data_IF_211567746987
#
_entry.id   IF_211567746987
#
_cell.length_a   1.000
_cell.length_b   1.000
_cell.length_c   1.000
_cell.angle_alpha   90.00
_cell.angle_beta   90.00
_cell.angle_gamma   90.00
#
_symmetry.space_group_name_H-M   'P 1'
#
loop_
_entity.id
_entity.type
_entity.pdbx_description
1 polymer ?
#
# COMPACT_ATOMS: atom_id res chain seq x y z
N UNK A 1 -22.05 15.53 19.60
CA UNK A 1 -20.82 15.93 19.08
C UNK A 1 -20.06 15.90 17.63
N UNK A 2 -20.02 16.86 17.14
CA UNK A 2 -19.90 17.04 15.84
C UNK A 2 -18.25 16.96 14.87
N UNK A 3 -17.82 16.93 14.41
CA UNK A 3 -16.07 16.13 13.86
C UNK A 3 -16.26 17.24 12.58
N UNK A 4 -15.18 17.64 12.87
CA UNK A 4 -14.78 18.34 11.26
C UNK A 4 -14.65 17.42 10.04
N UNK A 5 -13.64 16.31 10.74
CA UNK A 5 -13.19 14.92 9.25
C UNK A 5 -13.61 13.93 10.28
N UNK A 6 -14.05 13.25 9.35
CA UNK A 6 -14.06 11.20 9.48
C UNK A 6 -12.67 10.69 8.58
N UNK A 7 -12.27 10.32 9.04
CA UNK A 7 -11.24 9.18 8.09
C UNK A 7 -12.01 7.48 8.10
N UNK A 8 -12.42 7.00 7.33
CA UNK A 8 -13.32 5.87 7.36
C UNK A 8 -12.29 4.96 7.07
N UNK A 9 -11.56 3.95 7.50
CA UNK A 9 -10.52 3.06 7.48
C UNK A 9 -9.22 3.67 7.78
N UNK A 10 -8.94 2.99 8.76
CA UNK A 10 -7.53 3.03 9.27
C UNK A 10 -6.06 2.28 8.73
N UNK A 11 -6.12 2.01 8.12
CA UNK A 11 -5.14 1.25 7.28
C UNK A 11 -3.98 2.06 7.34
N UNK A 12 -3.55 1.84 6.31
CA UNK A 12 -2.23 2.34 5.49
C UNK A 12 -2.46 4.45 5.12
N UNK A 13 -2.83 4.36 4.49
CA UNK A 13 -3.89 6.00 3.99
C UNK A 13 -4.17 6.52 5.18
N UNK A 14 -5.19 5.98 5.44
CA UNK A 14 -6.09 6.42 6.84
C UNK A 14 -5.63 6.87 7.78
N UNK A 15 -4.63 6.04 8.20
CA UNK A 15 -4.04 6.48 9.86
C UNK A 15 -3.03 7.99 9.74
N UNK A 16 -2.60 8.07 8.34
CA UNK A 16 -1.55 9.04 8.24
C UNK A 16 -2.64 10.24 7.44
N UNK A 17 -3.92 9.87 7.02
CA UNK A 17 -4.85 11.07 6.58
C UNK A 17 -5.44 11.77 8.24
N UNK A 18 -5.63 10.74 8.90
CA UNK A 18 -5.56 11.08 10.33
C UNK A 18 -5.22 11.83 10.85
N UNK A 19 -3.82 11.55 10.92
CA UNK A 19 -2.53 12.39 11.87
C UNK A 19 -2.57 13.85 11.27
N UNK A 20 -2.57 14.08 9.54
CA UNK A 20 -2.82 15.34 9.03
C UNK A 20 -3.61 16.13 9.15
N UNK A 21 -4.50 15.50 9.16
CA UNK A 21 -6.02 16.07 9.92
C UNK A 21 -5.74 16.34 10.74
N UNK A 22 -5.59 15.93 12.40
CA UNK A 22 -4.89 16.49 13.25
C UNK A 22 -4.11 17.44 13.96
N UNK A 23 -3.13 17.03 12.80
CA UNK A 23 -1.76 18.07 12.92
C UNK A 23 -2.08 19.40 12.16
N UNK A 24 -3.54 19.41 11.43
CA UNK A 24 -4.15 21.17 10.80
C UNK A 24 -4.80 21.33 11.69
N UNK A 25 -5.07 20.70 12.80
CA UNK A 25 -6.01 21.29 14.37
C UNK A 25 -7.19 20.66 14.07
N UNK A 26 -7.72 20.00 12.93
CA UNK A 26 -9.14 19.64 12.30
C UNK A 26 -9.38 18.55 13.81
N UNK A 27 -10.67 18.75 13.97
CA UNK A 27 -11.90 17.61 14.75
C UNK A 27 -12.14 16.46 14.19
N UNK A 28 -10.99 15.86 14.65
CA UNK A 28 -10.42 14.35 13.91
C UNK A 28 -11.05 12.92 14.42
N UNK A 29 -12.06 12.21 13.68
CA UNK A 29 -12.35 10.79 14.28
C UNK A 29 -11.58 9.80 12.84
N UNK A 30 -11.25 8.62 13.05
CA UNK A 30 -10.40 7.53 12.27
C UNK A 30 -11.61 6.07 12.81
N UNK A 31 -12.24 5.70 12.26
CA UNK A 31 -13.57 4.64 12.37
C UNK A 31 -12.53 3.17 11.26
N UNK A 32 -12.42 2.31 12.26
CA UNK A 32 -12.55 1.29 11.77
C UNK A 32 -12.99 -0.02 12.14
N UNK A 33 -13.48 -0.47 11.43
CA UNK A 33 -14.57 -1.89 11.83
C UNK A 33 -13.50 -2.65 12.81
N UNK A 34 -11.99 -2.88 12.71
CA UNK A 34 -11.48 -3.45 14.02
C UNK A 34 -9.97 -2.73 14.37
N UNK A 35 -9.40 -3.08 15.46
CA UNK A 35 -8.52 -2.34 15.84
C UNK A 35 -7.56 -2.40 14.78
N UNK A 36 -7.07 -0.93 14.59
CA UNK A 36 -5.53 -1.14 13.38
C UNK A 36 -4.28 -0.95 14.55
N UNK A 37 -3.46 -1.42 14.09
CA UNK A 37 -3.52 -2.37 13.24
C UNK A 37 -4.13 -3.80 13.14
N UNK A 38 -4.23 -4.74 12.00
CA UNK A 38 -4.76 -5.73 11.93
C UNK A 38 -4.98 -6.59 11.17
N UNK A 39 -5.03 -7.62 10.81
CA UNK A 39 -4.80 -8.87 9.93
C UNK A 39 -6.13 -8.56 8.56
N UNK A 40 -6.82 -7.94 8.40
CA UNK A 40 -8.10 -7.27 7.57
C UNK A 40 -7.61 -6.56 6.28
N UNK A 41 -6.50 -5.65 6.93
CA UNK A 41 -6.03 -4.65 5.85
C UNK A 41 -5.34 -5.45 4.80
N UNK A 42 -5.04 -4.84 4.29
CA UNK A 42 -3.96 -4.94 2.48
C UNK A 42 -2.87 -4.76 2.87
N UNK A 43 -2.38 -3.96 4.15
CA UNK A 43 -1.12 -3.28 4.68
C UNK A 43 -0.03 -4.31 5.97
N UNK A 44 -1.17 -4.99 6.23
CA UNK A 44 -0.36 -6.47 7.36
C UNK A 44 0.85 -7.42 6.78
N UNK A 45 1.20 -7.95 7.44
CA UNK A 45 2.26 -8.80 7.04
C UNK A 45 4.05 -7.86 7.40
N UNK A 46 4.14 -7.14 8.53
CA UNK A 46 5.41 -6.95 8.68
C UNK A 46 5.65 -5.45 7.89
N UNK A 47 6.19 -5.58 6.34
CA UNK A 47 6.96 -5.09 5.34
C UNK A 47 5.85 -4.41 4.02
N UNK A 48 6.16 -3.26 3.35
CA UNK A 48 6.49 -3.11 2.45
C UNK A 48 7.22 -2.57 1.52
N UNK A 49 7.22 -2.74 0.35
CA UNK A 49 8.39 -2.37 -0.83
C UNK A 49 8.01 -0.95 -1.10
N UNK A 50 9.42 0.22 -0.60
CA UNK A 50 9.47 1.44 -0.92
C UNK A 50 10.57 1.58 -1.93
N UNK A 51 9.94 2.19 -3.29
CA UNK A 51 10.64 2.69 -4.76
C UNK A 51 10.61 3.70 -5.03
N UNK A 52 11.17 4.50 -5.90
CA UNK A 52 11.10 5.77 -6.83
C UNK A 52 11.13 4.92 -7.98
N UNK A 53 12.34 4.66 -8.79
CA UNK A 53 12.07 3.67 -9.83
C UNK A 53 11.01 3.37 -10.05
N UNK A 54 10.49 3.31 -10.66
CA UNK A 54 8.60 2.73 -10.71
C UNK A 54 8.46 2.32 -12.52
N UNK A 55 8.16 1.14 -12.39
CA UNK A 55 7.83 -0.01 -13.80
C UNK A 55 6.63 0.62 -14.00
N UNK A 56 5.40 0.77 -13.24
CA UNK A 56 4.40 1.07 -13.51
C UNK A 56 3.82 2.62 -14.07
N UNK A 57 5.07 3.25 -14.31
CA UNK A 57 5.15 4.73 -15.10
C UNK A 57 5.49 5.90 -13.97
N UNK A 58 5.88 6.76 -15.14
CA UNK A 58 6.17 8.09 -14.33
C UNK A 58 5.29 9.01 -13.78
N UNK A 59 4.22 8.77 -14.05
CA UNK A 59 2.77 9.73 -13.31
C UNK A 59 3.22 9.49 -11.61
N UNK A 60 3.47 8.24 -11.57
CA UNK A 60 3.46 8.04 -9.72
C UNK A 60 4.85 8.94 -9.23
N UNK A 61 6.34 9.08 -9.84
CA UNK A 61 7.45 9.24 -9.58
C UNK A 61 7.44 10.77 -8.66
N UNK A 62 6.53 11.68 -8.66
CA UNK A 62 6.41 12.94 -8.07
C UNK A 62 5.90 12.28 -6.96
N UNK A 63 4.88 11.71 -6.69
CA UNK A 63 4.48 11.00 -5.56
C UNK A 63 4.86 10.48 -4.67
N UNK A 64 6.02 9.82 -5.12
CA UNK A 64 6.90 8.73 -4.70
C UNK A 64 7.77 9.71 -3.91
N UNK A 65 8.73 11.12 -4.18
CA UNK A 65 9.40 11.47 -4.26
C UNK A 65 9.15 12.53 -3.14
N UNK A 66 7.67 12.95 -3.23
CA UNK A 66 7.15 13.40 -1.86
C UNK A 66 7.23 12.76 -0.53
N UNK A 67 6.33 10.89 -0.96
CA UNK A 67 6.05 10.39 -0.33
C UNK A 67 7.66 10.04 0.76
N UNK A 68 8.78 9.80 0.15
CA UNK A 68 9.77 9.65 0.64
C UNK A 68 10.50 10.74 1.52
N UNK A 69 9.95 11.64 1.33
CA UNK A 69 10.05 13.42 2.42
C UNK A 69 9.57 12.92 3.47
N UNK A 70 8.35 12.80 3.31
CA UNK A 70 6.89 12.85 4.01
C UNK A 70 7.51 11.65 5.59
N UNK A 71 8.11 10.36 4.69
CA UNK A 71 8.34 9.37 5.21
C UNK A 71 9.19 9.74 6.23
N UNK A 72 10.83 10.25 5.91
CA UNK A 72 11.74 10.78 6.72
C UNK A 72 11.36 11.62 7.43
N UNK A 73 10.48 12.91 7.69
CA UNK A 73 9.98 13.58 8.41
C UNK A 73 9.29 13.22 9.27
N UNK A 74 8.24 12.34 9.24
CA UNK A 74 7.59 11.18 9.74
C UNK A 74 8.34 10.44 10.98
N UNK A 75 9.28 10.25 10.38
CA UNK A 75 10.27 9.18 10.76
C UNK A 75 11.05 10.29 12.60
N UNK A 76 11.36 11.29 11.57
CA UNK A 76 12.54 12.46 12.70
C UNK A 76 11.23 13.03 13.34
N UNK A 77 10.43 13.14 13.34
CA UNK A 77 9.20 13.65 13.94
C UNK A 77 8.85 13.03 15.17
N UNK A 78 8.53 11.52 14.87
CA UNK A 78 7.99 10.12 15.99
C UNK A 78 9.11 10.00 17.00
N UNK A 79 10.55 10.14 16.48
CA UNK A 79 11.53 9.67 16.78
C UNK A 79 11.63 8.03 16.57
N UNK A 80 11.11 7.51 15.88
CA UNK A 80 11.05 6.45 15.05
C UNK A 80 11.56 5.88 13.84
N UNK A 81 12.28 4.79 13.61
CA UNK A 81 12.75 4.44 12.55
C UNK A 81 11.27 3.42 11.73
N UNK A 82 10.84 3.46 11.05
CA UNK A 82 10.14 2.71 10.20
C UNK A 82 10.01 2.32 8.55
N UNK A 83 11.35 3.30 8.07
CA UNK A 83 12.13 2.92 7.10
C UNK A 83 13.26 2.25 6.40
N UNK A 84 13.03 1.12 5.98
CA UNK A 84 14.49 0.42 5.97
C UNK A 84 14.90 0.65 4.81
N UNK A 85 16.50 1.25 4.44
CA UNK A 85 17.04 1.29 3.51
C UNK A 85 18.29 0.76 2.74
N UNK A 86 17.49 -0.39 2.95
CA UNK A 86 18.65 -1.20 2.61
C UNK A 86 18.65 -1.61 0.67
N UNK A 87 18.60 -0.70 0.12
CA UNK A 87 18.13 -0.33 -1.57
C UNK A 87 17.07 -1.27 -1.68
N UNK A 88 16.30 -1.37 -3.21
CA UNK A 88 15.95 -2.15 -4.07
C UNK A 88 16.57 -2.29 -5.47
N UNK A 89 16.65 -3.82 -5.44
CA UNK A 89 16.58 -4.53 -6.82
C UNK A 89 15.54 -4.76 -7.46
N UNK A 90 15.37 -4.14 -8.60
CA UNK A 90 15.38 -4.47 -9.92
C UNK A 90 15.53 -5.57 -10.86
N UNK A 91 15.14 -6.86 -10.80
CA UNK A 91 15.76 -7.69 -11.57
C UNK A 91 14.69 -8.36 -12.63
N UNK A 92 15.24 -8.31 -13.60
CA UNK A 92 14.64 -8.62 -15.04
C UNK A 92 15.38 -8.55 -16.77
N UNK A 93 14.89 -8.76 -17.74
CA UNK A 93 15.37 -9.16 -18.77
C UNK A 93 15.19 -7.51 -19.74
N UNK A 94 15.43 -7.32 -20.51
CA UNK A 94 14.89 -6.19 -21.16
C UNK A 94 13.18 -5.97 -21.87
N UNK A 95 12.89 -6.00 -20.81
CA UNK A 95 11.45 -5.86 -20.46
C UNK A 95 11.07 -4.16 -20.55
N UNK A 96 9.61 -3.99 -21.10
CA UNK A 96 9.22 -2.42 -20.48
C UNK A 96 9.13 -2.24 -19.31
N UNK A 97 8.96 -3.19 -18.62
CA UNK A 97 9.14 -2.82 -16.72
C UNK A 97 10.52 -2.49 -16.73
N UNK A 98 11.41 -3.50 -17.15
CA UNK A 98 12.68 -2.83 -16.67
C UNK A 98 13.62 -1.45 -17.26
N UNK A 99 12.64 -0.93 -18.38
CA UNK A 99 12.80 0.45 -19.34
C UNK A 99 12.49 1.29 -18.86
N UNK A 100 11.06 1.26 -17.89
CA UNK A 100 10.83 2.02 -17.37
C UNK A 100 11.44 2.33 -15.86
N UNK A 101 12.23 1.17 -15.41
CA UNK A 101 12.87 1.33 -13.87
C UNK A 101 13.90 2.36 -14.31
N UNK A 102 14.83 1.74 -15.78
CA UNK A 102 16.12 2.65 -15.93
C UNK A 102 15.59 3.85 -16.74
N UNK A 103 14.41 4.46 -17.15
CA UNK A 103 13.86 5.69 -17.60
C UNK A 103 13.93 6.66 -16.60
N UNK A 104 12.94 6.19 -15.65
CA UNK A 104 12.94 6.12 -13.89
C UNK A 104 14.45 7.05 -13.69
N UNK A 105 15.34 5.93 -13.64
CA UNK A 105 16.45 6.31 -13.01
C UNK A 105 17.07 7.83 -13.19
N UNK A 106 17.07 7.46 -14.63
CA UNK A 106 18.42 8.82 -15.66
C UNK A 106 17.62 10.18 -15.30
N UNK A 107 15.57 10.06 -16.00
CA UNK A 107 14.81 11.11 -16.11
C UNK A 107 15.23 12.02 -14.37
N UNK A 108 14.85 11.07 -13.36
CA UNK A 108 15.24 11.79 -12.09
C UNK A 108 16.04 11.61 -11.36
N UNK A 109 17.50 11.25 -11.98
CA UNK A 109 18.65 11.68 -11.33
C UNK A 109 18.36 10.57 -10.19
N UNK A 110 17.93 9.79 -10.06
CA UNK A 110 18.01 8.73 -9.12
C UNK A 110 19.16 8.24 -8.61
N UNK A 111 19.64 7.60 -7.95
CA UNK A 111 20.78 6.88 -7.25
C UNK A 111 20.39 5.13 -7.65
N UNK A 112 21.22 4.85 -8.98
CA UNK A 112 21.32 3.22 -8.72
C UNK A 112 22.51 2.93 -9.22
N UNK A 113 22.52 1.30 -9.12
CA UNK A 113 23.81 0.50 -10.03
C UNK A 113 23.05 -0.14 -10.58
N UNK A 114 23.18 -0.62 -11.90
CA UNK A 114 23.34 -1.80 -12.64
C UNK A 114 24.31 -2.88 -12.25
N UNK A 115 23.47 -3.62 -12.98
CA UNK A 115 24.37 -5.20 -12.04
C UNK A 115 23.99 -6.37 -13.25
N UNK A 116 25.15 -7.29 -13.67
CA UNK A 116 24.98 -7.74 -14.84
C UNK A 116 24.42 -9.38 -13.61
N UNK A 117 24.08 -10.49 -14.79
CA UNK A 117 23.67 -11.80 -14.17
C UNK A 117 24.95 -12.33 -13.09
N UNK A 118 25.95 -12.41 -13.93
CA UNK A 118 27.44 -12.90 -12.75
C UNK A 118 27.56 -11.87 -11.81
N UNK A 119 27.10 -10.61 -11.58
CA UNK A 119 27.51 -9.58 -10.04
C UNK A 119 26.19 -9.55 -9.78
N UNK A 120 25.12 -10.63 -10.00
CA UNK A 120 24.07 -10.39 -9.15
C UNK A 120 24.38 -11.86 -8.43
N UNK A 121 24.55 -12.73 -9.19
CA UNK A 121 25.14 -14.26 -8.27
C UNK A 121 26.35 -13.81 -7.16
N UNK A 122 27.47 -13.46 -7.77
CA UNK A 122 28.32 -12.62 -6.83
C UNK A 122 28.32 -11.79 -5.78
N UNK A 123 27.49 -11.26 -5.67
CA UNK A 123 27.31 -10.08 -4.79
C UNK A 123 25.79 -10.65 -3.81
N UNK A 124 25.20 -11.10 -4.38
CA UNK A 124 23.73 -11.83 -3.61
C UNK A 124 23.57 -12.85 -3.70
N UNK A 125 23.82 -13.86 -4.41
CA UNK A 125 23.82 -15.33 -4.67
C UNK A 125 22.13 -15.52 -5.25
N UNK A 126 21.72 -14.67 -6.03
CA UNK A 126 20.85 -14.61 -6.71
C UNK A 126 21.43 -15.04 -8.25
N UNK A 127 20.48 -16.26 -9.04
CA UNK A 127 20.46 -16.81 -9.74
C UNK A 127 19.86 -16.84 -11.22
N UNK A 128 20.30 -15.99 -12.15
CA UNK A 128 19.51 -15.82 -13.00
C UNK A 128 19.84 -15.71 -14.85
N UNK A 129 19.41 -16.06 -15.67
CA UNK A 129 19.82 -15.79 -17.16
C UNK A 129 20.65 -15.05 -17.24
N UNK A 130 21.92 -15.07 -18.23
CA UNK A 130 22.75 -14.23 -18.81
C UNK A 130 22.07 -12.89 -19.36
N UNK A 131 20.65 -12.66 -19.91
CA UNK A 131 20.18 -11.69 -20.05
C UNK A 131 19.32 -10.91 -19.59
N UNK A 132 19.19 -11.30 -17.86
CA UNK A 132 18.88 -10.93 -16.88
C UNK A 132 20.34 -9.48 -16.74
N UNK A 133 19.57 -8.58 -16.02
CA UNK A 133 20.07 -7.51 -15.38
C UNK A 133 19.77 -6.95 -14.14
N UNK A 134 19.84 -6.47 -13.12
CA UNK A 134 19.54 -5.95 -11.74
C UNK A 134 19.60 -4.49 -12.25
N UNK A 135 18.91 -3.78 -11.54
CA UNK A 135 18.96 -2.40 -11.04
C UNK A 135 18.87 -1.64 -9.62
N UNK A 136 20.18 -1.94 -8.62
CA UNK A 136 19.76 -1.50 -7.42
C UNK A 136 19.67 0.08 -7.04
N UNK A 137 18.02 0.26 -6.66
CA UNK A 137 17.94 1.66 -6.23
C UNK A 137 18.94 1.84 -4.97
N UNK A 138 19.77 2.54 -4.27
CA UNK A 138 20.40 2.80 -3.23
C UNK A 138 19.62 2.71 -2.12
N UNK A 139 18.74 4.14 -2.05
CA UNK A 139 18.31 5.01 -1.00
C UNK A 139 17.00 4.35 -0.63
N UNK A 140 16.51 3.23 -1.03
CA UNK A 140 15.13 2.97 -1.30
C UNK A 140 15.50 1.73 -0.32
N UNK A 141 14.32 0.77 -0.15
CA UNK A 141 14.04 -0.30 0.03
C UNK A 141 12.71 -1.05 0.53
N UNK A 142 12.52 -1.01 2.17
CA UNK A 142 11.00 -1.79 2.87
C UNK A 142 10.42 -0.55 3.90
N UNK A 143 9.37 -0.45 4.00
CA UNK A 143 8.50 0.02 5.11
C UNK A 143 7.87 -0.76 6.04
N UNK A 144 8.19 -0.65 8.06
CA UNK A 144 7.87 -1.43 8.52
C UNK A 144 6.15 -1.34 8.43
N UNK A 145 5.54 -2.12 7.91
CA UNK A 145 3.64 -1.52 7.50
C UNK A 145 3.34 -1.50 8.87
N UNK A 146 2.91 -2.56 9.38
CA UNK A 146 2.16 -2.39 10.86
C UNK A 146 2.49 -1.60 12.24
N UNK A 147 3.74 -1.12 11.98
CA UNK A 147 4.63 -0.34 12.73
C UNK A 147 3.98 0.91 12.20
N UNK A 148 4.16 1.30 11.31
CA UNK A 148 3.67 2.39 10.92
C UNK A 148 2.19 2.97 11.19
N UNK A 149 1.43 2.00 10.46
CA UNK A 149 0.16 2.23 10.75
C UNK A 149 -0.57 2.20 12.19
N UNK A 150 0.09 1.88 13.12
CA UNK A 150 0.57 2.13 14.57
C UNK A 150 0.59 3.49 15.03
N UNK A 151 2.03 3.60 14.57
CA UNK A 151 2.71 5.14 14.93
C UNK A 151 1.85 6.27 14.37
N UNK A 152 1.24 6.15 13.25
CA UNK A 152 0.25 6.98 12.64
C UNK A 152 -1.21 7.12 13.80
N UNK A 153 -1.51 6.49 13.60
CA UNK A 153 -2.57 6.40 14.60
C UNK A 153 -2.20 6.86 16.13
N UNK A 154 -1.21 6.68 16.61
CA UNK A 154 -0.90 7.50 17.89
C UNK A 154 -0.41 8.55 17.67
N UNK A 155 -0.21 9.18 16.94
CA UNK A 155 0.63 10.41 17.02
C UNK A 155 -0.74 11.30 16.31
N UNK A 156 -1.99 10.86 15.55
CA UNK A 156 -3.22 11.15 15.68
C UNK A 156 -3.71 11.65 16.86
N UNK A 157 -4.00 10.54 17.71
CA UNK A 157 -4.56 10.72 19.27
C UNK A 157 -3.67 11.43 19.86
N UNK A 158 -2.46 11.94 19.65
CA UNK A 158 -1.46 12.61 20.68
C UNK A 158 -2.19 14.24 20.04
N UNK A 159 -2.17 14.72 19.14
CA UNK A 159 -2.99 15.52 18.61
C UNK A 159 -4.22 15.87 18.77
N UNK A 160 -4.93 14.60 19.41
CA UNK A 160 -6.67 14.94 19.95
C UNK A 160 -7.57 14.65 18.91
N UNK A 161 -7.26 13.12 18.05
CA UNK A 161 -7.88 12.98 17.18
C UNK A 161 -8.59 11.38 18.29
N UNK A 162 -9.58 11.30 17.39
CA UNK A 162 -10.02 10.14 18.56
C UNK A 162 -10.69 8.73 17.38
N UNK A 163 -10.35 7.59 18.06
CA UNK A 163 -10.71 6.13 17.18
C UNK A 163 -11.84 5.96 17.53
N UNK A 164 -12.47 5.26 16.63
CA UNK A 164 -14.08 4.66 17.08
C UNK A 164 -13.30 3.32 16.21
N UNK A 165 -13.55 2.05 16.90
CA UNK A 165 -13.67 0.69 16.76
C UNK A 165 -14.67 -0.04 16.47
N UNK A 166 -15.42 0.42 15.25
CA UNK A 166 -17.00 -0.16 15.00
C UNK A 166 -17.35 0.10 13.72
N UNK A 167 -18.26 -0.98 13.12
CA UNK A 167 -18.52 -1.19 12.12
C UNK A 167 -19.93 -0.51 11.94
N UNK A 168 -19.84 0.32 10.53
CA UNK A 168 -20.55 1.55 10.01
C UNK A 168 -21.90 0.57 9.43
N UNK A 169 -22.76 1.38 9.79
CA UNK A 169 -24.59 0.04 9.26
C UNK A 169 -25.09 1.34 8.48
N UNK A 170 -24.35 3.03 8.50
CA UNK A 170 -25.57 3.59 7.96
C UNK A 170 -24.85 5.24 7.51
N UNK A 171 -24.77 5.76 6.72
CA UNK A 171 -23.95 6.63 6.46
C UNK A 171 -25.40 7.75 5.61
N UNK A 172 -25.64 8.54 6.16
CA UNK A 172 -26.71 9.28 5.34
C UNK A 172 -26.54 11.37 6.27
N UNK A 173 -27.23 11.90 5.34
CA UNK A 173 -27.26 13.49 5.37
C UNK A 173 -28.10 13.63 5.99
N UNK A 174 -27.89 14.87 7.38
CA UNK A 174 -28.71 15.90 7.97
C UNK A 174 -28.25 17.06 8.01
N UNK A 175 -29.16 18.08 7.93
CA UNK A 175 -28.70 19.23 7.75
C UNK A 175 -27.51 20.22 7.92
N UNK A 176 -27.34 19.58 6.40
CA UNK A 176 -26.20 19.62 5.61
C UNK A 176 -24.45 19.41 6.40
N UNK A 177 -24.58 18.01 7.10
CA UNK A 177 -23.33 17.36 7.92
C UNK A 177 -23.80 15.63 7.69
N UNK A 178 -22.59 15.22 7.62
CA UNK A 178 -22.81 13.70 7.18
C UNK A 178 -23.13 13.37 9.10
N UNK A 179 -24.54 12.20 9.25
CA UNK A 179 -24.40 11.02 10.02
C UNK A 179 -24.12 10.10 9.43
N UNK A 180 -22.79 9.59 10.44
CA UNK A 180 -22.38 8.32 10.82
C UNK A 180 -23.12 7.11 11.86
N UNK A 181 -24.05 6.41 11.76
CA UNK A 181 -24.05 5.44 12.38
C UNK A 181 -23.57 4.05 12.06
N UNK A 182 -22.76 3.75 13.31
CA UNK A 182 -22.39 2.67 13.80
C UNK A 182 -23.56 1.21 14.56
N UNK A 183 -22.66 0.14 14.60
CA UNK A 183 -23.72 -0.66 15.49
C UNK A 183 -24.05 -0.41 16.63
N UNK A 184 -22.78 0.39 17.48
CA UNK A 184 -23.09 0.90 19.10
C UNK A 184 -22.99 2.05 19.06
N UNK A 185 -23.03 3.03 18.21
CA UNK A 185 -22.79 4.22 18.26
C UNK A 185 -23.08 5.61 17.14
N UNK A 186 -23.49 6.89 17.43
CA UNK A 186 -23.63 8.09 16.58
C UNK A 186 -22.99 8.63 16.27
N UNK A 187 -22.24 9.44 15.05
CA UNK A 187 -21.33 10.60 14.82
C UNK A 187 -22.12 11.57 13.35
N UNK A 188 -21.90 13.10 14.29
CA UNK A 188 -22.18 13.32 13.06
C UNK A 188 -20.45 14.44 12.50
N UNK A 189 -20.24 14.76 11.31
CA UNK A 189 -19.57 14.65 10.70
C UNK A 189 -19.51 16.20 9.62
N UNK A 190 -18.64 16.67 9.49
CA UNK A 190 -18.82 18.05 8.22
C UNK A 190 -18.02 17.18 6.96
N UNK A 191 -16.86 16.50 7.07
CA UNK A 191 -16.37 15.89 5.85
C UNK A 191 -15.73 14.62 5.88
N UNK A 192 -16.25 13.61 5.03
CA UNK A 192 -15.66 12.57 5.22
C UNK A 192 -14.30 12.04 3.72
N UNK A 193 -13.16 11.04 4.10
CA UNK A 193 -12.04 10.71 3.83
C UNK A 193 -12.44 8.96 3.47
N UNK A 194 -12.84 8.62 2.73
CA UNK A 194 -12.89 6.70 2.61
C UNK A 194 -11.50 6.31 2.05
N UNK A 195 -11.15 5.58 2.55
CA UNK A 195 -9.90 5.09 2.65
C UNK A 195 -10.03 3.67 3.06
N UNK A 196 -10.99 3.00 2.86
CA UNK A 196 -11.39 1.72 3.83
C UNK A 196 -10.65 0.32 2.47
N UNK A 197 -9.72 0.41 1.47
CA UNK A 197 -9.01 -0.52 0.96
C UNK A 197 -9.97 -1.45 0.72
N UNK A 198 -9.68 -2.74 0.25
CA UNK A 198 -10.44 -3.86 -0.41
C UNK A 198 -11.76 -3.58 0.10
N UNK A 199 -12.30 -3.25 1.00
CA UNK A 199 -13.98 -3.45 1.75
C UNK A 199 -14.72 -2.06 1.38
N UNK A 200 -14.02 -1.16 0.45
CA UNK A 200 -14.72 -0.21 0.35
C UNK A 200 -16.03 0.03 -0.15
N UNK A 201 -16.13 -1.03 -1.17
CA UNK A 201 -17.97 -0.84 -1.80
C UNK A 201 -18.71 -1.30 -0.25
N UNK A 202 -18.83 -1.82 0.82
CA UNK A 202 -19.00 -2.43 1.92
C UNK A 202 -19.60 -0.82 2.73
N UNK A 203 -18.37 -0.18 2.90
CA UNK A 203 -18.76 1.07 2.97
C UNK A 203 -20.07 2.10 2.43
N UNK A 204 -19.57 2.16 1.07
CA UNK A 204 -20.40 2.35 0.07
C UNK A 204 -21.78 2.17 -0.10
N UNK A 205 -22.31 1.08 0.50
CA UNK A 205 -23.51 -0.28 0.17
C UNK A 205 -24.20 0.78 1.25
N UNK A 206 -23.47 1.50 2.56
CA UNK A 206 -24.50 1.97 3.73
C UNK A 206 -24.81 3.10 3.32
N UNK A 207 -24.57 4.34 2.49
CA UNK A 207 -24.48 5.25 1.96
C UNK A 207 -26.05 5.30 1.34
N UNK A 208 -26.82 6.64 2.29
CA UNK A 208 -28.12 6.72 2.17
C UNK A 208 -28.24 7.99 1.05
N UNK A 209 -27.40 7.96 -0.04
CA UNK A 209 -27.43 9.16 -0.95
C UNK A 209 -27.15 8.91 -2.01
N UNK A 210 -26.93 9.35 -3.44
CA UNK A 210 -26.70 8.95 -4.72
C UNK A 210 -24.87 9.34 -4.63
N UNK A 211 -24.54 8.31 -5.24
CA UNK A 211 -22.84 8.31 -5.31
C UNK A 211 -22.30 7.42 -6.67
N UNK A 212 -21.57 7.72 -7.02
CA UNK A 212 -21.16 6.92 -8.67
C UNK A 212 -20.78 5.57 -8.18
N UNK A 213 -21.06 4.82 -9.40
CA UNK A 213 -20.04 3.69 -8.91
C UNK A 213 -18.78 3.53 -8.74
N UNK A 214 -18.29 3.23 -7.76
CA UNK A 214 -16.82 2.97 -7.90
C UNK A 214 -16.28 1.68 -8.27
N UNK A 215 -15.88 1.30 -8.80
CA UNK A 215 -14.85 -0.16 -9.47
C UNK A 215 -13.73 -0.47 -9.06
N UNK A 216 -14.13 -1.12 -7.56
CA UNK A 216 -13.07 -1.50 -6.73
C UNK A 216 -13.20 -3.17 -6.57
N UNK A 217 -12.32 -3.65 -7.04
CA UNK A 217 -12.29 -4.95 -7.04
C UNK A 217 -11.34 -5.84 -5.62
N UNK A 218 -11.59 -6.98 -5.56
CA UNK A 218 -10.54 -7.62 -4.50
C UNK A 218 -9.83 -8.59 -4.87
N UNK A 219 -8.56 -8.51 -4.60
CA UNK A 219 -8.03 -9.87 -4.96
C UNK A 219 -7.21 -10.34 -3.63
N UNK A 220 -7.26 -11.82 -3.25
CA UNK A 220 -6.96 -12.45 -2.20
C UNK A 220 -5.37 -12.67 -2.74
N UNK A 221 -4.78 -12.10 -1.93
CA UNK A 221 -2.66 -12.39 -1.83
C UNK A 221 -2.22 -13.14 -0.97
N UNK A 222 -1.26 -14.07 -0.68
CA UNK A 222 -0.36 -14.63 -0.44
C UNK A 222 1.05 -14.01 -0.17
N UNK A 223 1.99 -14.26 0.97
CA UNK A 223 3.28 -14.21 1.38
C UNK A 223 3.71 -14.98 1.78
N UNK A 224 4.66 -15.51 1.34
CA UNK A 224 5.62 -17.41 2.11
C UNK A 224 6.97 -16.43 2.75
N UNK A 225 7.30 -16.90 3.90
CA UNK A 225 8.64 -16.83 4.40
C UNK A 225 8.91 -18.10 3.89
N UNK A 226 10.55 -18.05 3.84
CA UNK A 226 11.23 -19.57 3.77
C UNK A 226 13.09 -19.09 4.75
N UNK A 227 13.23 -20.27 5.60
CA UNK A 227 14.15 -19.96 6.40
C UNK A 227 15.41 -20.11 5.13
N UNK A 228 16.39 -19.03 5.65
CA UNK A 228 17.80 -18.88 4.67
C UNK A 228 18.63 -18.41 5.81
N UNK A 229 19.84 -18.67 4.99
CA UNK A 229 21.70 -18.07 6.05
C UNK A 229 22.03 -17.20 5.28
N UNK A 230 21.12 -17.18 4.16
CA UNK A 230 22.13 -16.07 3.18
C UNK A 230 21.65 -14.97 2.91
N UNK A 231 20.14 -14.64 2.89
CA UNK A 231 19.80 -13.52 2.23
C UNK A 231 19.28 -12.60 3.62
N UNK A 232 19.92 -12.22 4.37
CA UNK A 232 20.31 -11.22 5.46
C UNK A 232 19.82 -9.66 5.62
N UNK A 233 19.25 -8.97 6.08
CA UNK A 233 19.56 -7.70 6.18
C UNK A 233 20.53 -7.30 7.19
N UNK A 234 21.36 -8.28 7.88
CA UNK A 234 22.21 -7.42 8.24
C UNK A 234 23.44 -8.37 7.53
N UNK A 235 23.65 -9.01 6.45
CA UNK A 235 24.17 -8.96 5.44
C UNK A 235 24.15 -8.24 4.08
N UNK A 236 23.65 -7.27 4.04
CA UNK A 236 23.38 -6.28 3.39
C UNK A 236 22.69 -6.40 2.21
N UNK A 237 21.34 -7.81 2.74
CA UNK A 237 20.68 -8.23 0.85
C UNK A 237 19.75 -7.09 1.06
N UNK A 238 19.43 -6.49 -0.76
CA UNK A 238 18.19 -5.49 -0.55
C UNK A 238 16.88 -6.12 -0.35
N UNK A 239 15.69 -5.29 -0.24
CA UNK A 239 14.45 -5.80 -0.44
C UNK A 239 14.70 -5.71 -2.37
N UNK A 240 13.88 -6.75 -3.03
CA UNK A 240 13.85 -7.04 -4.33
C UNK A 240 12.74 -7.21 -5.40
N UNK A 241 12.63 -6.59 -6.72
CA UNK A 241 11.33 -7.20 -7.49
C UNK A 241 12.14 -8.32 -8.78
N UNK A 242 12.20 -9.22 -8.75
CA UNK A 242 11.90 -10.32 -10.01
C UNK A 242 11.14 -10.80 -11.05
N UNK A 243 11.33 -9.90 -12.03
CA UNK A 243 10.54 -11.11 -13.59
C UNK A 243 10.19 -12.23 -13.23
N UNK A 244 9.04 -13.06 -13.44
CA UNK A 244 9.33 -14.06 -13.78
C UNK A 244 7.86 -14.81 -14.84
N UNK A 245 7.89 -14.83 -15.75
CA UNK A 245 7.26 -14.84 -17.09
C UNK A 245 6.18 -14.06 -17.09
N UNK A 246 5.02 -13.41 -17.16
CA UNK A 246 4.32 -12.27 -17.28
C UNK A 246 3.96 -11.81 -15.64
N UNK A 247 4.70 -12.10 -15.04
CA UNK A 247 4.52 -11.61 -13.55
C UNK A 247 5.60 -11.08 -12.33
N UNK A 248 5.54 -10.98 -11.35
CA UNK A 248 6.96 -10.99 -10.49
C UNK A 248 6.56 -11.33 -9.61
N UNK A 249 7.98 -11.48 -9.05
CA UNK A 249 7.89 -12.21 -7.33
C UNK A 249 8.70 -10.64 -6.52
N UNK A 250 8.19 -9.96 -6.03
CA UNK A 250 9.06 -9.28 -4.99
C UNK A 250 9.12 -9.88 -3.44
N UNK A 251 10.06 -9.54 -2.86
CA UNK A 251 10.95 -10.01 -1.73
C UNK A 251 11.37 -9.00 -0.77
N UNK A 252 11.41 -9.32 0.65
CA UNK A 252 12.29 -8.26 1.84
C UNK A 252 13.32 -9.62 2.33
N UNK A 253 14.49 -9.29 2.59
CA UNK A 253 15.30 -9.64 3.40
C UNK A 253 14.71 -10.20 4.97
N UNK A 254 15.76 -11.60 5.14
CA UNK A 254 15.27 -11.73 6.65
C UNK A 254 15.92 -10.83 7.55
N UNK A 255 15.50 -10.64 8.45
CA UNK A 255 16.04 -9.84 9.39
C UNK A 255 14.86 -10.05 10.62
N UNK A 256 14.12 -11.56 10.49
CA UNK A 256 13.86 -11.84 11.91
C UNK A 256 12.91 -13.33 11.52
N UNK A 257 12.09 -13.35 10.45
CA UNK A 257 11.45 -14.88 10.23
C UNK A 257 11.50 -15.52 8.98
N UNK A 258 12.97 -15.55 8.51
CA UNK A 258 13.18 -15.59 6.88
C UNK A 258 12.91 -14.68 6.01
N UNK A 259 13.62 -15.25 4.71
CA UNK A 259 13.31 -14.33 3.39
C UNK A 259 12.07 -14.18 3.09
N UNK A 260 10.89 -13.75 3.12
CA UNK A 260 9.77 -13.02 3.02
C UNK A 260 9.42 -12.92 1.40
N UNK A 261 8.72 -13.31 0.93
CA UNK A 261 8.18 -13.41 -0.81
C UNK A 261 6.87 -13.28 -0.86
N UNK A 262 6.68 -12.48 -2.23
CA UNK A 262 4.73 -12.63 -2.34
C UNK A 262 5.38 -12.60 -4.15
N UNK A 263 4.06 -12.93 -5.04
CA UNK A 263 3.75 -12.69 -6.36
C UNK A 263 3.07 -11.56 -6.40
N UNK A 264 2.88 -11.05 -7.50
CA UNK A 264 2.23 -9.52 -7.98
C UNK A 264 1.03 -10.13 -8.58
N UNK A 265 0.83 -10.78 -9.28
CA UNK A 265 -0.46 -10.51 -10.41
C UNK A 265 -1.55 -12.28 -10.20
N UNK A 266 -0.45 -13.16 -9.17
CA UNK A 266 -1.05 -14.64 -8.94
C UNK A 266 -2.44 -13.86 -7.55
N UNK A 267 -3.24 -14.58 -7.90
CA UNK A 267 -4.04 -15.07 -6.52
C UNK A 267 -5.74 -14.89 -6.80
N UNK A 268 -6.44 -15.13 -5.88
CA UNK A 268 -8.19 -15.12 -6.17
C UNK A 268 -8.91 -13.73 -6.41
N UNK A 269 -9.53 -13.77 -7.43
CA UNK A 269 -10.69 -12.98 -7.59
C UNK A 269 -11.83 -12.78 -6.31
N UNK A 270 -12.08 -12.50 -5.38
CA UNK A 270 -12.99 -12.45 -4.28
C UNK A 270 -13.79 -11.28 -4.18
N UNK A 271 -15.61 -11.34 -4.03
CA UNK A 271 -16.28 -10.95 -3.74
C UNK A 271 -16.36 -10.12 -2.57
N UNK A 272 -16.14 -10.91 -1.57
CA UNK A 272 -16.82 -10.32 -0.32
C UNK A 272 -15.63 -11.01 0.81
N UNK A 273 -15.82 -9.97 2.06
CA UNK A 273 -14.52 -10.31 3.21
C UNK A 273 -14.57 -12.40 3.63
N UNK A 274 -15.38 -12.90 3.50
CA UNK A 274 -16.20 -13.88 4.11
C UNK A 274 -14.97 -14.97 2.69
N UNK A 275 -14.68 -14.91 1.38
CA UNK A 275 -14.30 -15.34 0.57
C UNK A 275 -12.47 -15.18 0.68
N UNK A 276 -12.27 -14.19 2.11
CA UNK A 276 -10.83 -13.95 2.19
C UNK A 276 -10.45 -15.33 3.17
N UNK A 277 -10.65 -16.25 2.44
CA UNK A 277 -10.29 -17.52 3.50
C UNK A 277 -8.85 -17.59 3.98
N UNK A 278 -8.76 -18.05 4.96
CA UNK A 278 -7.00 -17.73 5.76
C UNK A 278 -5.92 -18.76 4.75
N UNK A 279 -4.95 -18.39 5.44
CA UNK A 279 -3.44 -19.28 4.45
C UNK A 279 -3.54 -20.43 4.45
N UNK A 280 -3.06 -21.36 3.52
CA UNK A 280 -3.57 -22.76 3.69
C UNK A 280 -4.77 -23.52 3.35
N UNK A 281 -5.73 -22.62 2.90
CA UNK A 281 -6.46 -22.94 2.92
C UNK A 281 -7.19 -23.75 1.15
N UNK A 282 -5.98 -23.46 0.12
CA UNK A 282 -5.58 -24.05 -0.61
C UNK A 282 -3.89 -24.21 -0.61
N UNK A 283 -3.88 -25.34 -1.44
CA UNK A 283 -2.69 -25.96 -1.71
C UNK A 283 -1.57 -24.67 -2.63
N UNK A 284 -1.81 -24.02 -3.01
CA UNK A 284 -1.56 -23.14 -4.15
C UNK A 284 -0.48 -21.97 -3.10
N UNK A 285 -1.53 -21.73 -2.06
CA UNK A 285 -0.81 -20.80 -1.05
C UNK A 285 0.37 -21.22 -0.58
N UNK A 286 1.03 -22.04 -0.66
CA UNK A 286 2.45 -22.81 -0.44
C UNK A 286 3.39 -22.91 -1.97
N UNK A 287 2.90 -23.89 -2.84
CA UNK A 287 3.61 -24.17 -3.48
C UNK A 287 3.90 -23.76 -5.00
N UNK A 288 2.42 -22.53 -5.19
CA UNK A 288 2.42 -21.18 -6.26
C UNK A 288 4.08 -20.37 -6.12
N UNK A 289 4.77 -19.99 -4.82
CA UNK A 289 5.78 -19.53 -4.56
C UNK A 289 6.79 -20.25 -4.48
N UNK A 290 6.62 -21.29 -3.93
CA UNK A 290 7.96 -22.32 -3.54
C UNK A 290 8.57 -22.95 -4.49
N UNK A 291 7.63 -23.69 -5.12
CA UNK A 291 8.78 -24.32 -6.73
C UNK A 291 9.22 -23.48 -7.29
N UNK A 292 9.02 -22.14 -7.55
CA UNK A 292 10.14 -21.32 -8.66
C UNK A 292 10.87 -20.53 -7.83
N UNK A 293 10.78 -19.88 -6.82
CA UNK A 293 11.70 -18.74 -6.08
C UNK A 293 12.96 -19.65 -6.09
N UNK A 294 13.39 -21.00 -5.49
CA UNK A 294 14.14 -22.10 -5.61
C UNK A 294 15.39 -21.63 -6.63
N UNK A 295 14.56 -21.75 -7.59
CA UNK A 295 15.37 -21.09 -8.99
C UNK A 295 16.47 -20.37 -8.97
N UNK A 296 15.73 -19.19 -8.20
CA UNK A 296 16.51 -17.83 -8.37
C UNK A 296 17.56 -17.20 -7.27
N UNK A 297 16.98 -18.28 -6.10
CA UNK A 297 17.51 -18.43 -4.93
C UNK A 297 18.01 -19.57 -3.96
N UNK A 298 19.06 -20.08 -4.61
CA UNK A 298 19.32 -21.47 -4.43
C UNK A 298 19.59 -21.89 -2.70
N UNK A 299 20.28 -20.85 -2.23
CA UNK A 299 20.01 -20.64 -0.64
C UNK A 299 19.22 -20.91 0.23
N UNK A 300 17.64 -20.64 -0.33
CA UNK A 300 16.36 -20.76 0.17
C UNK A 300 16.12 -22.92 0.76
N UNK A 301 16.12 -22.26 2.22
CA UNK A 301 15.26 -23.97 2.91
C UNK A 301 14.41 -23.81 2.60
N UNK A 302 13.61 -24.66 3.76
CA UNK A 302 12.08 -25.11 3.81
C UNK A 302 11.18 -23.91 4.12
N UNK A 303 10.38 -23.54 3.61
CA UNK A 303 9.07 -22.73 3.62
C UNK A 303 8.65 -22.58 5.30
N UNK A 304 8.53 -22.04 5.96
CA UNK A 304 8.41 -20.98 7.18
C UNK A 304 6.97 -20.73 7.77
N UNK A 305 6.55 -20.00 7.54
CA UNK A 305 5.20 -19.40 7.57
C UNK A 305 4.62 -18.81 6.30
N UNK A 306 3.55 -18.76 6.07
CA UNK A 306 2.53 -17.66 5.43
C UNK A 306 1.43 -17.09 6.02
N UNK A 307 1.55 -15.84 5.07
CA UNK A 307 -0.09 -15.15 5.74
C UNK A 307 -0.66 -14.67 3.99
N UNK A 308 -1.99 -13.98 4.33
CA UNK A 308 -2.91 -14.03 3.28
C UNK A 308 -3.15 -12.54 3.39
N UNK A 309 -3.20 -11.65 2.44
CA UNK A 309 -3.84 -10.35 2.69
C UNK A 309 -4.99 -9.84 1.29
N UNK A 310 -5.19 -8.58 0.81
CA UNK A 310 -5.85 -8.49 0.25
C UNK A 310 -5.71 -7.37 -0.96
N UNK A 311 -5.90 -7.15 -2.14
CA UNK A 311 -5.06 -6.05 -3.03
C UNK A 311 -6.75 -5.73 -3.02
N UNK A 312 -6.96 -4.37 -3.00
CA UNK A 312 -7.86 -3.60 -3.69
C UNK A 312 -7.67 -3.35 -4.95
N UNK A 313 -8.18 -3.57 -6.05
CA UNK A 313 -7.62 -3.49 -7.82
C UNK A 313 -8.65 -2.29 -8.34
N UNK A 314 -8.50 -1.43 -9.07
CA UNK A 314 -9.27 -0.77 -9.94
C UNK A 314 -9.13 -1.56 -11.35
N UNK A 315 -9.97 -1.30 -12.62
CA UNK A 315 -9.79 -2.25 -14.07
C UNK A 315 -8.79 -1.61 -14.78
N UNK A 316 -7.66 -0.58 -14.06
CA UNK A 316 -6.94 -0.07 -15.17
C UNK A 316 -5.48 -0.67 -14.12
N UNK A 317 -5.64 -0.93 -12.97
CA UNK A 317 -4.47 -1.22 -12.04
C UNK A 317 -3.74 0.20 -11.43
N UNK A 318 -4.49 1.21 -11.54
CA UNK A 318 -4.49 2.95 -11.69
C UNK A 318 -5.05 3.11 -10.14
N UNK A 319 -4.64 4.12 -9.23
CA UNK A 319 -4.84 4.45 -8.14
C UNK A 319 -6.66 5.03 -8.69
N UNK A 320 -7.28 5.45 -7.11
CA UNK A 320 -8.84 6.42 -7.52
C UNK A 320 -8.80 7.26 -6.73
N UNK A 321 -9.34 8.35 -7.03
CA UNK A 321 -8.53 10.03 -6.23
C UNK A 321 -9.81 10.58 -6.68
N UNK A 322 -10.90 11.15 -5.93
CA UNK A 322 -11.92 11.70 -6.40
C UNK A 322 -12.81 12.18 -5.30
N UNK A 323 -13.49 13.21 -5.78
CA UNK A 323 -14.80 13.14 -4.92
C UNK A 323 -15.93 12.68 -5.47
N UNK A 324 -16.43 11.80 -4.55
CA UNK A 324 -17.70 11.19 -4.83
C UNK A 324 -19.21 12.03 -4.76
N UNK A 325 -18.76 13.38 -3.55
CA UNK A 325 -19.78 13.99 -3.32
C UNK A 325 -18.92 15.70 -2.49
N UNK A 326 -19.82 16.65 -2.45
CA UNK A 326 -18.99 18.12 -2.14
C UNK A 326 -18.13 17.86 -1.09
N UNK A 327 -18.32 17.01 -0.29
CA UNK A 327 -17.59 17.12 1.19
C UNK A 327 -17.22 15.33 1.50
N UNK A 328 -17.14 14.65 0.24
CA UNK A 328 -16.92 13.32 0.45
C UNK A 328 -16.22 12.62 -0.41
N UNK A 329 -14.57 12.93 -0.01
CA UNK A 329 -13.57 12.47 -0.49
C UNK A 329 -12.91 10.62 -0.58
N UNK A 330 -12.56 10.19 -1.88
CA UNK A 330 -12.78 8.94 -1.98
C UNK A 330 -11.08 8.36 -2.23
N UNK A 331 -10.22 7.57 -1.83
CA UNK A 331 -8.64 7.16 -1.83
C UNK A 331 -9.01 5.56 -2.37
N UNK A 332 -9.31 4.84 -3.59
CA UNK A 332 -9.37 3.35 -3.46
C UNK A 332 -8.41 2.99 -4.83
N UNK A 333 -8.71 1.50 -4.92
CA UNK A 333 -7.51 0.64 -6.14
C UNK A 333 -6.38 1.05 -5.92
N UNK A 334 -6.00 0.61 -4.61
CA UNK A 334 -3.93 1.17 -3.74
C UNK A 334 -3.35 0.11 -3.58
N UNK A 335 -3.71 -1.37 -4.73
CA UNK A 335 -3.18 -2.18 -4.79
C UNK A 335 -1.78 -2.26 -4.14
N UNK A 336 -0.84 -1.53 -4.82
CA UNK A 336 0.60 -1.30 -4.35
C UNK A 336 0.21 0.26 -3.70
N UNK A 337 -0.14 0.70 -3.08
CA UNK A 337 0.00 2.23 -2.71
C UNK A 337 0.10 2.67 -1.27
N UNK A 338 0.17 1.59 -0.50
CA UNK A 338 1.26 1.64 0.80
C UNK A 338 2.52 2.51 1.23
N UNK A 339 3.26 2.55 0.08
CA UNK A 339 4.59 3.43 0.13
C UNK A 339 4.37 4.83 -0.10
N UNK A 340 3.01 4.92 -0.73
CA UNK A 340 2.65 6.28 -1.04
C UNK A 340 1.47 6.69 0.46
N UNK A 341 1.28 6.11 1.76
CA UNK A 341 0.38 6.33 2.09
C UNK A 341 0.27 7.92 3.02
N UNK A 342 1.89 8.84 3.42
CA UNK A 342 1.81 9.69 3.96
C UNK A 342 1.67 11.19 3.17
N UNK A 343 1.75 10.70 1.65
CA UNK A 343 1.24 11.80 0.30
C UNK A 343 0.01 11.48 0.19
N UNK A 344 -0.52 10.34 0.07
CA UNK A 344 -2.29 10.24 -0.31
C UNK A 344 -2.85 10.75 0.99
N UNK A 345 -2.31 10.58 2.45
CA UNK A 345 -3.16 11.04 3.31
C UNK A 345 -3.08 12.46 3.48
N UNK A 346 -2.07 13.26 3.22
CA UNK A 346 -1.93 14.59 2.99
C UNK A 346 -2.42 15.38 2.27
N UNK A 347 -3.00 14.66 0.59
CA UNK A 347 -3.27 14.81 -0.50
C UNK A 347 -4.55 14.99 -0.10
N UNK A 348 -5.46 13.89 0.74
CA UNK A 348 -7.08 13.96 0.71
C UNK A 348 -7.30 15.00 1.67
N UNK A 349 -6.57 15.60 2.90
CA UNK A 349 -6.90 15.80 3.76
C UNK A 349 -7.02 17.43 2.88
N UNK A 350 -6.05 17.87 2.26
CA UNK A 350 -5.84 18.93 1.37
C UNK A 350 -6.85 19.22 0.54
N UNK A 351 -7.22 18.27 -0.28
CA UNK A 351 -8.63 18.42 -1.36
C UNK A 351 -9.32 18.65 -0.54
N UNK A 352 -9.99 17.84 0.89
CA UNK A 352 -11.38 18.25 0.88
C UNK A 352 -11.47 19.99 1.96
N UNK A 353 -9.97 20.17 2.53
CA UNK A 353 -9.84 21.44 3.21
C UNK A 353 -9.88 22.43 1.82
N UNK A 354 -9.94 22.44 0.90
CA UNK A 354 -9.69 23.51 -0.52
C UNK A 354 -10.68 23.32 -1.20
N UNK A 355 -11.48 22.22 -1.67
CA UNK A 355 -12.27 21.60 -2.36
C UNK A 355 -12.01 21.49 -3.79
N UNK A 356 -10.33 20.97 -3.81
CA UNK A 356 -9.32 21.05 -4.91
C UNK A 356 -8.90 20.16 -4.91
N UNK A 357 -8.48 19.62 -6.57
CA UNK A 357 -7.90 18.20 -6.52
C UNK A 357 -6.85 18.86 -7.56
N UNK A 358 -5.00 18.23 -7.58
CA UNK A 358 -4.14 18.97 -8.09
C UNK A 358 -4.72 18.13 -9.60
N UNK A 359 -4.48 19.29 -10.88
CA UNK A 359 -5.03 18.94 -12.11
C UNK A 359 -4.12 17.68 -12.75
N UNK A 360 -2.83 17.05 -12.03
CA UNK A 360 -1.78 15.81 -12.48
C UNK A 360 -2.77 14.47 -11.84
N UNK A 361 -3.03 14.86 -10.71
CA UNK A 361 -4.56 13.78 -9.87
C UNK A 361 -5.34 13.57 -10.36
N UNK A 362 -6.00 14.55 -11.17
CA UNK A 362 -7.62 14.85 -11.43
C UNK A 362 -7.43 13.75 -12.68
N UNK A 363 -6.35 14.17 -13.52
CA UNK A 363 -6.02 13.87 -14.90
C UNK A 363 -5.71 12.47 -15.20
N UNK A 364 -4.98 11.79 -13.45
CA UNK A 364 -4.67 10.26 -14.17
C UNK A 364 -5.31 9.48 -13.26
N UNK A 365 -6.43 9.98 -12.25
CA UNK A 365 -6.45 9.18 -10.77
C UNK A 365 -7.92 9.37 -11.25
N UNK A 366 -8.88 10.36 -11.44
CA UNK A 366 -9.82 10.63 -11.43
C UNK A 366 -11.08 9.19 -11.66
N UNK A 367 -12.33 9.32 -10.75
CA UNK A 367 -13.08 8.16 -11.16
C UNK A 367 -13.82 8.68 -12.83
N UNK A 368 -13.95 9.70 -13.22
CA UNK A 368 -14.38 10.30 -14.41
C UNK A 368 -13.73 8.92 -15.50
N UNK A 369 -12.42 8.65 -15.52
CA UNK A 369 -12.09 7.89 -16.55
C UNK A 369 -12.71 6.93 -17.24
N UNK A 370 -13.56 6.07 -16.07
CA UNK A 370 -14.04 5.02 -16.19
C UNK A 370 -15.89 4.97 -16.91
N UNK A 371 -16.40 6.27 -16.49
CA UNK A 371 -17.49 7.18 -16.99
C UNK A 371 -17.84 7.56 -18.97
N UNK A 372 -16.65 7.48 -19.71
CA UNK A 372 -16.28 6.95 -21.10
C UNK A 372 -16.15 5.39 -21.81
N UNK A 373 -16.76 4.70 -21.11
CA UNK A 373 -16.64 3.65 -21.37
C UNK A 373 -17.95 2.78 -22.21
#
# INVERSE_FOLDING_TARGET
MTYDIAVIGSGSVGSFAGYYAAKMGLKTCLIDKFQAPHTQGSYHGDTRIFRIAYGEGEKYIPLLQEAYTLWGEFEKEQNIKLFERCGLLNIGSNSTFMQNVLSSVKNYDLKAKILNAKELQENYNICVSDDFFGVLEIDTGFVYSDLSVKSAINAACKLGAHTLCDEIVRICKENGVYKIQTQNSSIQVKQILISAGSYVNEVLSVCEFDLPKVPVGIRRKVVNWFDTDSYKLSQGFPAFILEFEDDYFYGFPDFADGLKVGRDKVGEIISTREERVEFGSYEQDTLDIGKHIKEFFPDLKDFSKGSVCTYPLSPDDDFIIDFLDENLFFMGGLSHGFKFAPTLGLLGVKALQTQKLDPSIKQYFSLKRFEAV
#
